data_IF_506660143120
#
_entry.id   IF_506660143120
#
_cell.length_a   1.000
_cell.length_b   1.000
_cell.length_c   1.000
_cell.angle_alpha   90.00
_cell.angle_beta   90.00
_cell.angle_gamma   90.00
#
_symmetry.space_group_name_H-M   'P 1'
#
loop_
_entity.id
_entity.type
_entity.pdbx_description
1 polymer ?
#
# COMPACT_ATOMS: atom_id res chain seq x y z
N UNK A 1 -15.08 -20.05 -60.22
CA UNK A 1 -15.17 -20.54 -58.05
C UNK A 1 -14.64 -19.04 -58.10
N UNK A 2 -15.29 -18.31 -57.19
CA UNK A 2 -15.35 -17.61 -56.56
C UNK A 2 -15.11 -17.25 -55.11
N UNK A 3 -14.20 -17.37 -53.90
CA UNK A 3 -14.32 -17.54 -52.79
C UNK A 3 -14.43 -16.31 -52.02
N UNK A 4 -15.17 -16.46 -51.00
CA UNK A 4 -15.88 -15.61 -49.83
C UNK A 4 -15.23 -16.16 -49.03
N UNK A 5 -14.06 -14.51 -48.83
CA UNK A 5 -12.96 -14.41 -47.70
C UNK A 5 -13.93 -13.74 -46.73
N UNK A 6 -14.62 -14.57 -45.76
CA UNK A 6 -14.84 -13.63 -44.55
C UNK A 6 -14.07 -13.19 -43.78
N UNK A 7 -14.13 -11.60 -43.64
CA UNK A 7 -13.19 -11.20 -42.29
C UNK A 7 -14.36 -11.10 -41.04
N UNK A 8 -14.08 -12.35 -40.04
CA UNK A 8 -14.54 -11.75 -39.04
C UNK A 8 -13.89 -10.54 -38.25
N UNK A 9 -15.13 -9.68 -37.87
CA UNK A 9 -14.66 -8.57 -36.91
C UNK A 9 -15.03 -8.85 -35.79
N UNK A 10 -13.36 -9.32 -34.95
CA UNK A 10 -13.26 -9.37 -33.36
C UNK A 10 -13.96 -7.95 -32.80
N UNK A 11 -14.88 -7.71 -32.08
CA UNK A 11 -15.73 -6.32 -31.91
C UNK A 11 -14.97 -7.17 -29.79
N UNK A 12 -14.18 -5.96 -29.56
CA UNK A 12 -13.73 -6.44 -28.11
C UNK A 12 -14.82 -5.90 -27.07
N UNK A 13 -14.97 -7.05 -26.36
CA UNK A 13 -16.06 -6.53 -25.12
C UNK A 13 -15.78 -5.78 -24.42
N UNK A 14 -15.98 -4.77 -23.87
CA UNK A 14 -15.63 -3.78 -22.97
C UNK A 14 -16.71 -3.71 -21.87
N UNK A 15 -16.48 -4.56 -20.38
CA UNK A 15 -17.19 -4.75 -19.55
C UNK A 15 -16.68 -3.48 -18.32
N UNK A 16 -17.78 -2.98 -17.88
CA UNK A 16 -18.04 -1.55 -17.49
C UNK A 16 -18.05 -2.25 -16.07
N UNK A 17 -17.13 -2.18 -15.11
CA UNK A 17 -17.68 -2.63 -13.78
C UNK A 17 -18.36 -1.09 -12.90
N UNK A 18 -19.29 -1.56 -12.48
CA UNK A 18 -19.73 -0.13 -11.63
C UNK A 18 -18.76 -0.12 -10.16
N UNK A 19 -18.22 0.47 -9.98
CA UNK A 19 -17.11 1.41 -8.78
C UNK A 19 -18.21 1.74 -7.72
N UNK A 20 -18.75 1.73 -6.69
CA UNK A 20 -19.39 1.99 -5.57
C UNK A 20 -18.50 2.34 -4.53
N UNK A 21 -18.08 3.53 -4.33
CA UNK A 21 -17.46 3.70 -2.91
C UNK A 21 -18.48 4.02 -1.65
N UNK A 22 -18.30 3.35 -0.82
CA UNK A 22 -18.96 3.63 0.18
C UNK A 22 -18.04 3.68 1.92
N UNK A 23 -18.34 4.56 2.18
CA UNK A 23 -17.77 4.96 4.13
C UNK A 23 -18.80 4.69 5.07
N UNK A 24 -19.95 4.15 4.47
CA UNK A 24 -20.74 3.17 5.81
C UNK A 24 -20.35 2.11 6.30
N UNK A 25 -19.31 1.44 5.74
CA UNK A 25 -19.01 -0.17 5.64
C UNK A 25 -17.47 0.00 5.55
N UNK A 26 -16.92 -1.02 6.33
CA UNK A 26 -15.43 -1.67 5.99
C UNK A 26 -15.48 -2.21 4.23
N UNK A 27 -14.34 -1.56 3.90
CA UNK A 27 -13.86 -2.56 2.61
C UNK A 27 -13.50 -3.65 2.88
N UNK A 28 -14.35 -5.20 1.48
CA UNK A 28 -13.68 -6.64 2.17
C UNK A 28 -12.87 -6.76 1.16
N UNK A 29 -12.26 -7.60 1.54
CA UNK A 29 -11.31 -8.52 0.58
C UNK A 29 -11.88 -9.63 -0.27
N UNK A 30 -11.36 -10.35 -1.46
CA UNK A 30 -12.44 -11.59 -2.04
C UNK A 30 -12.81 -12.61 -1.45
N UNK A 31 -12.56 -12.65 -0.35
CA UNK A 31 -13.01 -13.48 0.78
C UNK A 31 -14.21 -13.23 1.62
N UNK A 32 -14.50 -11.79 1.14
CA UNK A 32 -15.30 -11.47 2.27
C UNK A 32 -15.43 -10.71 3.17
N UNK A 33 -13.66 -10.58 3.96
CA UNK A 33 -13.06 -10.28 5.19
C UNK A 33 -12.94 -8.91 5.00
N UNK A 34 -13.08 -8.16 6.34
CA UNK A 34 -12.71 -6.98 6.10
C UNK A 34 -10.44 -6.51 6.21
N UNK A 35 -10.57 -5.37 4.83
CA UNK A 35 -9.04 -5.19 4.68
C UNK A 35 -8.39 -4.65 5.95
N UNK A 36 -7.20 -4.91 6.22
CA UNK A 36 -6.86 -4.44 7.13
C UNK A 36 -5.17 -3.73 6.76
N UNK A 37 -5.42 -2.19 5.54
CA UNK A 37 -4.60 -1.29 5.49
C UNK A 37 -5.41 0.07 5.48
N UNK A 38 -4.34 0.83 6.53
CA UNK A 38 -4.41 1.93 7.19
C UNK A 38 -3.54 2.95 6.53
N UNK A 39 -3.81 3.74 6.91
CA UNK A 39 -3.04 5.56 6.09
C UNK A 39 -1.88 4.77 4.81
N UNK A 40 -2.66 3.97 3.92
CA UNK A 40 -1.77 3.61 2.96
C UNK A 40 -1.83 4.41 1.56
N UNK A 41 -1.44 3.89 0.57
CA UNK A 41 -1.37 4.86 -0.82
C UNK A 41 -1.94 3.78 -2.24
N UNK A 42 -2.91 3.99 -2.83
CA UNK A 42 -3.23 3.40 -4.03
C UNK A 42 -2.52 3.53 -4.87
N UNK A 43 -2.27 3.04 -5.92
CA UNK A 43 -1.43 3.00 -7.16
C UNK A 43 -1.86 2.17 -8.07
N UNK A 44 -1.77 2.76 -9.82
CA UNK A 44 -2.04 1.90 -10.43
C UNK A 44 -0.32 2.32 -11.18
N UNK A 45 0.31 0.99 -11.42
CA UNK A 45 2.06 1.24 -12.60
C UNK A 45 1.59 1.03 -13.67
N UNK A 46 0.78 0.16 -14.38
CA UNK A 46 0.35 0.03 -15.99
C UNK A 46 -1.23 0.45 -16.37
N UNK A 47 -1.03 1.01 -16.89
CA UNK A 47 -2.90 1.29 -17.36
C UNK A 47 -3.72 0.43 -18.00
N UNK A 48 -4.99 -0.05 -16.86
CA UNK A 48 -5.28 -0.88 -16.93
C UNK A 48 -5.34 -2.28 -16.54
N UNK A 49 -4.29 -2.21 -15.86
CA UNK A 49 -3.77 -3.54 -14.96
C UNK A 49 -3.94 -3.02 -13.53
N UNK A 50 -3.37 -3.80 -12.46
CA UNK A 50 -4.13 -3.88 -10.98
C UNK A 50 -3.93 -2.38 -10.64
N UNK A 51 -4.44 -2.30 -9.65
CA UNK A 51 -4.16 -1.37 -8.20
C UNK A 51 -3.79 -1.89 -7.43
N UNK A 52 -2.65 -1.18 -6.65
CA UNK A 52 -2.17 -1.81 -5.52
C UNK A 52 -1.76 -0.63 -4.07
N UNK A 53 -2.36 -1.13 -3.70
CA UNK A 53 -2.52 -0.35 -1.87
C UNK A 53 -1.28 -1.29 -1.26
N UNK A 54 -0.49 -0.04 -0.93
CA UNK A 54 0.61 -0.41 0.16
C UNK A 54 0.71 0.46 1.48
N UNK A 55 -0.01 -0.31 2.66
CA UNK A 55 -0.75 0.03 3.61
C UNK A 55 -0.20 -0.56 5.16
N UNK A 56 -0.47 -0.10 6.00
CA UNK A 56 -0.16 -0.38 7.27
C UNK A 56 -0.69 -1.37 7.62
N UNK A 57 -0.62 -2.31 8.53
CA UNK A 57 -1.30 -3.21 8.84
C UNK A 57 -1.70 -3.15 10.60
N UNK A 58 -2.55 -2.59 11.00
CA UNK A 58 -3.01 -2.37 12.54
C UNK A 58 -3.40 -3.69 13.41
N UNK A 59 -3.99 -4.09 12.51
CA UNK A 59 -4.42 -5.72 13.64
C UNK A 59 -5.89 -5.60 13.96
N UNK A 60 -6.66 -6.25 14.60
CA UNK A 60 -8.00 -6.16 15.16
C UNK A 60 -7.33 -5.40 16.49
N UNK A 61 -6.65 -4.43 16.61
CA UNK A 61 -6.41 -3.72 17.90
C UNK A 61 -7.73 -2.87 18.35
N UNK A 62 -7.99 -2.44 19.41
CA UNK A 62 -9.43 -1.60 19.51
C UNK A 62 -8.71 -0.20 19.89
N UNK A 63 -8.63 1.15 19.11
CA UNK A 63 -8.76 1.91 19.65
C UNK A 63 -9.37 2.42 21.13
N UNK A 64 -8.45 2.63 21.97
CA UNK A 64 -8.70 3.09 23.29
C UNK A 64 -9.91 4.48 23.14
N UNK A 65 -10.93 4.40 23.74
CA UNK A 65 -11.93 5.11 24.18
C UNK A 65 -11.19 6.71 24.80
N UNK A 66 -11.66 7.61 24.17
CA UNK A 66 -11.47 9.43 24.65
C UNK A 66 -9.50 9.61 24.01
N UNK A 67 -9.00 8.66 23.77
CA UNK A 67 -7.67 8.67 23.64
C UNK A 67 -7.52 9.38 21.86
N UNK A 68 -8.53 8.74 21.01
CA UNK A 68 -8.39 8.65 19.58
C UNK A 68 -6.76 8.42 18.93
N UNK A 69 -6.49 9.05 17.84
CA UNK A 69 -4.89 9.11 17.24
C UNK A 69 -3.80 9.89 18.57
N UNK A 70 -4.16 10.56 19.22
CA UNK A 70 -3.13 10.96 20.74
C UNK A 70 -1.84 10.43 21.18
N UNK A 71 -2.28 8.83 20.91
CA UNK A 71 -1.28 7.68 21.57
C UNK A 71 0.46 8.09 20.94
N UNK A 72 0.47 9.31 20.22
CA UNK A 72 1.94 9.32 19.70
C UNK A 72 2.84 10.03 20.69
N UNK A 73 3.73 8.07 21.42
CA UNK A 73 4.41 8.28 22.12
C UNK A 73 4.13 7.23 23.52
N UNK A 74 3.34 6.45 23.03
CA UNK A 74 2.42 5.08 24.41
C UNK A 74 2.79 4.23 22.91
N UNK A 75 3.07 3.03 23.22
CA UNK A 75 3.76 1.83 22.88
C UNK A 75 2.14 1.18 23.11
N UNK A 76 1.79 0.38 22.12
CA UNK A 76 0.82 -0.82 22.72
C UNK A 76 -1.01 -0.54 22.21
N UNK A 77 -0.61 1.02 21.69
CA UNK A 77 -2.42 1.53 21.31
C UNK A 77 -2.45 1.26 20.33
N UNK A 78 -3.55 0.97 19.68
CA UNK A 78 -4.37 0.73 18.18
C UNK A 78 -3.23 1.33 17.23
N UNK A 79 -2.74 1.52 16.04
CA UNK A 79 -2.35 2.14 15.17
C UNK A 79 -0.85 2.42 15.87
N UNK A 80 0.21 1.99 17.01
CA UNK A 80 1.09 2.39 17.65
C UNK A 80 2.18 0.96 18.12
N UNK A 81 2.31 0.38 17.39
CA UNK A 81 2.93 -0.91 17.53
C UNK A 81 4.45 -1.07 16.59
N UNK A 82 5.50 -1.88 17.27
CA UNK A 82 6.42 -1.68 16.63
C UNK A 82 6.54 -3.21 15.72
N UNK A 83 5.23 -3.81 15.34
CA UNK A 83 5.83 -5.04 14.52
C UNK A 83 4.35 -5.18 13.42
N UNK A 84 4.29 -3.93 13.56
CA UNK A 84 3.08 -3.80 12.29
C UNK A 84 3.40 -4.20 11.09
N UNK A 85 2.63 -4.66 9.55
CA UNK A 85 3.69 -4.85 8.78
C UNK A 85 2.97 -3.75 7.87
N UNK A 86 4.03 -3.34 6.65
CA UNK A 86 3.82 -2.58 5.42
C UNK A 86 3.10 -3.88 4.62
N UNK A 87 2.01 -3.74 4.72
CA UNK A 87 0.51 -4.75 3.67
C UNK A 87 0.61 -4.39 2.64
N UNK A 88 0.48 -5.47 1.64
CA UNK A 88 0.27 -4.68 -0.14
C UNK A 88 -1.06 -5.80 -0.86
N UNK A 89 -2.42 -4.97 -1.10
CA UNK A 89 -3.31 -5.19 -1.40
C UNK A 89 -3.78 -4.62 -3.11
N UNK A 90 -3.85 -6.14 -3.76
CA UNK A 90 -4.55 -5.43 -5.70
C UNK A 90 -5.84 -6.03 -5.57
N UNK A 91 -6.12 -5.07 -6.41
CA UNK A 91 -7.58 -5.05 -7.30
C UNK A 91 -7.31 -4.69 -8.69
N UNK A 92 -8.21 -5.26 -9.08
CA UNK A 92 -8.47 -4.88 -10.98
C UNK A 92 -9.08 -3.46 -11.12
N UNK A 93 -10.35 -3.30 -9.88
CA UNK A 93 -11.19 -2.19 -10.28
C UNK A 93 -11.83 -1.37 -9.18
N UNK A 94 -10.92 -1.44 -8.10
CA UNK A 94 -11.12 -1.02 -6.61
C UNK A 94 -12.13 -1.11 -5.86
N UNK A 95 -13.19 -2.40 -6.28
CA UNK A 95 -14.37 -2.41 -5.70
C UNK A 95 -14.39 -3.17 -4.40
N UNK A 96 -15.15 -3.03 -3.44
CA UNK A 96 -15.37 -3.79 -2.48
C UNK A 96 -15.52 -5.21 -3.23
N UNK A 97 -15.06 -6.54 -1.97
CA UNK A 97 -14.72 -7.52 -2.84
C UNK A 97 -13.66 -7.90 -3.73
N UNK A 98 -12.72 -6.94 -4.06
CA UNK A 98 -11.93 -7.60 -5.13
C UNK A 98 -10.87 -7.26 -4.70
N UNK A 99 -10.18 -7.10 -3.46
CA UNK A 99 -9.27 -6.79 -3.56
C UNK A 99 -8.64 -8.08 -2.50
N UNK A 100 -7.12 -8.89 -2.85
CA UNK A 100 -6.95 -9.75 -2.55
C UNK A 100 -4.90 -9.22 -2.22
N UNK A 101 -5.26 -9.87 -0.70
CA UNK A 101 -3.85 -10.03 0.26
C UNK A 101 -2.67 -10.23 -1.09
N UNK A 102 -1.30 -9.20 -1.65
CA UNK A 102 -0.44 -9.93 -2.03
C UNK A 102 0.53 -9.89 -1.29
N UNK A 103 0.68 -9.83 -0.24
CA UNK A 103 2.11 -10.31 1.19
C UNK A 103 2.45 -8.74 1.45
N UNK A 104 3.40 -9.02 2.64
CA UNK A 104 4.06 -7.96 3.32
C UNK A 104 4.85 -7.18 2.34
N UNK A 105 5.23 -5.87 2.18
CA UNK A 105 6.78 -5.15 1.49
C UNK A 105 7.57 -5.31 2.05
N UNK A 106 7.57 -5.55 3.07
CA UNK A 106 9.27 -5.50 4.05
C UNK A 106 9.30 -6.44 5.31
N UNK A 107 10.27 -7.54 5.42
CA UNK A 107 9.90 -7.79 6.77
C UNK A 107 10.15 -7.07 7.80
N UNK A 108 9.20 -7.18 8.74
CA UNK A 108 9.40 -6.17 10.26
C UNK A 108 11.29 -6.23 10.69
N UNK A 109 11.99 -7.51 10.60
CA UNK A 109 13.23 -7.43 11.24
C UNK A 109 14.20 -6.69 10.03
N UNK A 110 13.91 -6.62 9.12
CA UNK A 110 14.93 -5.92 7.73
C UNK A 110 14.56 -4.71 8.17
N UNK A 111 13.21 -3.89 8.18
CA UNK A 111 13.04 -2.32 8.67
C UNK A 111 13.81 -1.67 9.28
N UNK A 112 13.97 -0.59 9.59
CA UNK A 112 14.67 0.44 11.04
C UNK A 112 13.41 0.04 11.83
N UNK A 113 14.04 -0.77 12.96
CA UNK A 113 12.82 -0.27 13.97
C UNK A 113 11.87 0.87 14.70
N UNK A 114 10.38 0.74 15.52
CA UNK A 114 10.18 2.17 15.17
C UNK A 114 8.55 1.45 14.69
N UNK A 115 7.48 2.53 15.10
CA UNK A 115 6.40 2.59 14.47
C UNK A 115 6.07 3.23 13.34
N UNK A 116 5.61 2.94 12.89
CA UNK A 116 5.62 2.79 11.14
C UNK A 116 4.48 3.73 10.93
N UNK A 117 3.97 4.25 9.78
CA UNK A 117 3.23 5.19 9.20
C UNK A 117 3.26 5.57 7.69
N UNK A 118 1.81 5.50 7.22
CA UNK A 118 2.38 6.43 5.64
C UNK A 118 2.98 5.73 4.75
N UNK A 119 2.42 4.54 4.73
CA UNK A 119 3.66 3.51 3.14
C UNK A 119 3.28 4.23 2.21
N UNK A 120 4.09 4.68 1.37
CA UNK A 120 4.27 5.18 -0.09
C UNK A 120 5.08 4.60 -1.03
N UNK A 121 4.52 3.58 -2.67
CA UNK A 121 4.99 3.44 -3.59
C UNK A 121 5.15 4.26 -4.75
N UNK A 122 6.07 4.66 -5.50
CA UNK A 122 6.34 5.22 -6.53
C UNK A 122 7.07 4.45 -7.77
N UNK A 123 6.94 4.51 -8.80
CA UNK A 123 7.80 3.75 -9.73
C UNK A 123 8.90 4.69 -10.43
N UNK A 124 9.85 4.36 -10.64
CA UNK A 124 11.06 5.36 -11.47
C UNK A 124 10.94 4.85 -12.48
N UNK A 125 10.78 5.45 -13.95
CA UNK A 125 10.90 4.83 -14.87
C UNK A 125 12.72 4.83 -15.60
N UNK A 126 13.06 5.53 -14.94
CA UNK A 126 14.68 5.62 -15.50
C UNK A 126 15.50 4.39 -15.03
N UNK A 127 15.19 3.73 -13.74
CA UNK A 127 16.33 2.43 -12.96
C UNK A 127 15.21 1.35 -13.32
N UNK A 128 13.86 1.61 -13.34
CA UNK A 128 12.76 0.58 -13.42
C UNK A 128 12.67 0.08 -12.07
N UNK A 129 12.70 0.34 -10.90
CA UNK A 129 12.69 0.52 -9.64
C UNK A 129 11.21 1.04 -9.18
N UNK A 130 10.69 0.22 -8.33
CA UNK A 130 10.08 0.38 -7.20
C UNK A 130 10.26 0.83 -5.95
N UNK A 131 9.97 2.55 -5.68
CA UNK A 131 10.62 2.76 -4.31
C UNK A 131 9.79 2.98 -3.17
N UNK A 132 9.84 2.66 -2.11
CA UNK A 132 8.71 2.64 -0.92
C UNK A 132 9.33 3.43 -0.12
N UNK A 133 8.62 4.42 0.39
CA UNK A 133 9.08 5.11 1.42
C UNK A 133 7.69 5.40 2.89
N UNK A 134 8.27 5.57 4.29
CA UNK A 134 7.12 5.39 5.14
C UNK A 134 7.86 5.90 6.09
N UNK A 135 7.04 6.78 6.84
CA UNK A 135 7.54 7.80 8.29
C UNK A 135 7.51 6.13 9.12
N UNK A 136 8.86 6.49 9.81
CA UNK A 136 8.73 6.07 11.22
C UNK A 136 9.43 6.70 12.73
N UNK A 137 8.70 6.38 13.78
CA UNK A 137 9.09 7.15 14.48
C UNK A 137 10.02 6.11 15.57
N UNK A 138 11.21 6.50 16.36
CA UNK A 138 11.64 5.48 17.58
C UNK A 138 11.39 6.56 18.83
N UNK A 139 11.45 5.95 19.86
CA UNK A 139 11.44 6.49 21.44
C UNK A 139 12.80 7.39 21.54
N UNK A 140 12.57 8.47 21.10
CA UNK A 140 13.43 9.73 21.56
C UNK A 140 14.25 10.37 20.28
N UNK A 141 13.34 10.36 18.96
CA UNK A 141 13.63 10.71 18.07
C UNK A 141 12.91 11.12 17.19
N UNK A 142 12.93 12.11 16.65
CA UNK A 142 11.50 13.33 15.97
C UNK A 142 11.71 12.27 14.49
N UNK A 143 10.42 12.44 14.02
CA UNK A 143 10.21 11.05 12.78
C UNK A 143 10.64 11.29 11.90
N UNK A 144 11.08 10.20 10.97
CA UNK A 144 12.20 10.05 9.91
C UNK A 144 11.39 9.49 8.98
N UNK A 145 12.21 9.27 7.79
CA UNK A 145 12.04 8.76 6.93
C UNK A 145 12.52 7.72 6.27
N UNK A 146 12.09 6.33 6.39
CA UNK A 146 13.03 5.34 5.52
C UNK A 146 12.69 4.62 3.97
N UNK A 147 13.60 4.57 3.09
CA UNK A 147 13.46 4.21 1.99
C UNK A 147 13.87 2.96 1.48
N UNK A 148 12.84 2.26 0.50
CA UNK A 148 13.24 1.14 0.68
C UNK A 148 12.71 0.60 -1.21
N UNK A 149 13.60 -0.23 -2.45
CA UNK A 149 13.42 0.09 -3.22
C UNK A 149 13.17 -1.91 -3.21
N UNK A 150 12.59 -2.03 -4.66
CA UNK A 150 12.18 -3.27 -5.37
C UNK A 150 12.04 -2.87 -6.66
N UNK A 151 12.31 -4.87 -7.89
CA UNK A 151 12.28 -4.59 -8.96
C UNK A 151 10.94 -4.78 -9.14
N UNK A 152 9.84 -5.21 -8.42
CA UNK A 152 8.39 -5.24 -8.59
C UNK A 152 7.25 -4.58 -7.74
N UNK A 153 6.31 -4.53 -7.70
CA UNK A 153 5.69 -3.70 -7.19
C UNK A 153 5.14 -4.50 -5.49
N UNK A 154 5.38 -5.57 -5.52
CA UNK A 154 5.12 -6.39 -4.37
C UNK A 154 6.31 -6.62 -3.48
N UNK A 155 7.41 -6.26 -3.92
CA UNK A 155 8.68 -6.61 -3.04
C UNK A 155 9.15 -8.04 -3.57
N UNK A 156 10.19 -8.72 -3.24
CA UNK A 156 10.33 -7.93 -1.27
C UNK A 156 11.63 -6.45 -1.91
N UNK A 157 10.94 -5.80 -0.87
CA UNK A 157 12.00 -4.52 -0.82
C UNK A 157 12.85 -4.57 0.06
N UNK A 158 13.81 -4.29 -0.63
CA UNK A 158 15.65 -3.47 0.43
C UNK A 158 15.50 -2.32 0.69
N UNK A 159 15.88 -1.84 2.15
CA UNK A 159 15.93 -0.82 2.42
C UNK A 159 17.45 -0.19 1.86
N UNK A 160 17.64 1.06 1.39
CA UNK A 160 18.86 1.76 0.66
C UNK A 160 18.78 3.23 1.93
N UNK A 161 17.91 3.60 2.88
CA UNK A 161 18.23 5.10 3.33
C UNK A 161 16.75 5.06 4.32
N UNK A 162 17.89 5.24 5.67
CA UNK A 162 16.65 4.62 6.79
C UNK A 162 16.43 6.47 7.18
N UNK A 163 17.08 7.35 7.17
CA UNK A 163 16.81 8.80 7.49
C UNK A 163 17.06 9.24 6.24
N UNK A 164 15.97 9.70 5.35
CA UNK A 164 15.84 10.48 4.06
C UNK A 164 15.86 12.33 4.87
N UNK A 165 16.98 13.15 4.40
CA UNK A 165 17.27 14.43 4.52
C UNK A 165 16.17 14.93 3.92
N UNK A 166 15.17 15.33 4.13
CA UNK A 166 14.08 16.77 3.09
C UNK A 166 14.09 17.74 4.28
N UNK A 167 15.17 17.77 5.24
CA UNK A 167 14.64 19.48 5.81
C UNK A 167 15.17 20.62 4.41
N UNK A 168 14.67 21.52 4.67
CA UNK A 168 14.89 22.87 3.57
C UNK A 168 16.32 23.47 4.54
N UNK A 169 17.84 23.03 3.87
CA UNK A 169 18.87 23.67 4.55
C UNK A 169 19.08 24.71 4.38
N UNK A 170 18.89 25.79 5.33
CA UNK A 170 19.09 26.99 5.23
C UNK A 170 20.94 26.85 5.08
N UNK A 171 21.68 27.44 3.70
CA UNK A 171 22.55 27.24 3.54
C UNK A 171 22.89 29.05 3.93
#
# INVERSE_FOLDING_TARGET
MIAYMYIALLIPIVTAVLVTVDNQQPRRDVNGEIIDAHDGSIQQFVSGGLYYMHAMQYGLCKEPPNYGCDGAGMPEKCGFQLDHNISIWTSPNLTSGSWTYAGNAIDVAKRPAGIVFRPHVVYNPNTKLYVLMWNYMNFGVNGQIAVAISETPIGPFVVVNTALNITRGSS
#
